data_IF_260422481982
#
_entry.id   IF_260422481982
#
_cell.length_a   1.000
_cell.length_b   1.000
_cell.length_c   1.000
_cell.angle_alpha   90.00
_cell.angle_beta   90.00
_cell.angle_gamma   90.00
#
_symmetry.space_group_name_H-M   'P 1'
#
loop_
_entity.id
_entity.type
_entity.pdbx_description
1 polymer ?
#
# COMPACT_ATOMS: atom_id res chain seq x y z
N UNK A 1 5.34 2.21 -24.59
CA UNK A 1 4.52 3.69 -24.24
C UNK A 1 3.38 3.66 -24.14
N UNK A 2 2.32 3.92 -22.87
CA UNK A 2 0.81 4.14 -23.08
C UNK A 2 0.87 5.04 -23.98
N UNK A 3 -0.21 4.74 -24.72
CA UNK A 3 -0.73 5.94 -26.16
C UNK A 3 -1.58 7.01 -25.30
N UNK A 4 -1.90 7.94 -25.82
CA UNK A 4 -2.72 9.19 -24.92
C UNK A 4 -4.37 8.81 -25.15
N UNK A 5 -5.04 8.10 -25.57
CA UNK A 5 -6.01 7.46 -25.97
C UNK A 5 -6.05 6.51 -24.68
N UNK A 6 -5.22 5.72 -24.46
CA UNK A 6 -5.51 5.27 -23.23
C UNK A 6 -5.35 6.00 -21.86
N UNK A 7 -4.71 6.80 -22.35
CA UNK A 7 -4.06 7.22 -20.61
C UNK A 7 -5.42 8.00 -20.68
N UNK A 8 -6.61 9.14 -21.93
CA UNK A 8 -8.00 9.33 -21.54
C UNK A 8 -8.61 8.63 -20.98
N UNK A 9 -8.84 7.36 -21.43
CA UNK A 9 -9.67 6.46 -21.26
C UNK A 9 -9.65 5.77 -19.71
N UNK A 10 -8.45 5.46 -19.50
CA UNK A 10 -8.15 4.98 -17.88
C UNK A 10 -8.80 6.46 -17.18
N UNK A 11 -8.69 7.82 -17.57
CA UNK A 11 -9.02 8.86 -16.58
C UNK A 11 -10.01 8.70 -16.61
N UNK A 12 -10.67 8.49 -17.62
CA UNK A 12 -12.86 8.73 -17.26
C UNK A 12 -13.29 7.82 -16.68
N UNK A 13 -12.71 6.63 -17.21
CA UNK A 13 -12.76 5.40 -16.19
C UNK A 13 -12.45 5.49 -14.84
N UNK A 14 -11.58 5.84 -14.36
CA UNK A 14 -11.34 6.43 -12.61
C UNK A 14 -12.77 7.37 -12.66
N UNK A 15 -13.01 8.51 -13.16
CA UNK A 15 -13.84 9.40 -12.79
C UNK A 15 -15.39 8.60 -12.56
N UNK A 16 -15.69 7.49 -13.79
CA UNK A 16 -16.62 6.86 -13.78
C UNK A 16 -16.75 6.41 -12.26
N UNK A 17 -15.95 5.67 -11.91
CA UNK A 17 -15.66 4.52 -10.88
C UNK A 17 -15.53 4.98 -9.85
N UNK A 18 -15.16 6.84 -9.56
CA UNK A 18 -15.46 7.43 -8.12
C UNK A 18 -16.61 7.74 -8.11
N UNK A 19 -17.53 7.90 -8.96
CA UNK A 19 -18.49 8.52 -9.45
C UNK A 19 -19.47 7.43 -8.44
N UNK A 20 -19.49 6.00 -9.26
CA UNK A 20 -20.54 5.24 -9.07
C UNK A 20 -20.44 4.66 -7.70
N UNK A 21 -19.39 4.70 -6.98
CA UNK A 21 -19.24 4.32 -5.59
C UNK A 21 -19.01 4.84 -4.88
N UNK A 22 -19.21 6.38 -5.00
CA UNK A 22 -18.97 7.86 -3.39
C UNK A 22 -19.60 7.31 -2.29
N UNK A 23 -20.54 6.40 -2.26
CA UNK A 23 -21.30 5.92 -1.04
C UNK A 23 -21.14 5.25 -0.48
N UNK A 24 -20.07 3.69 -0.96
CA UNK A 24 -19.83 2.21 -0.61
C UNK A 24 -18.81 2.58 0.23
N UNK A 25 -19.34 2.29 1.13
CA UNK A 25 -17.65 2.76 2.59
C UNK A 25 -17.01 1.53 2.46
N UNK A 26 -17.00 0.71 1.96
CA UNK A 26 -15.92 -0.17 1.23
C UNK A 26 -15.19 0.03 0.05
N UNK A 27 -15.56 1.32 -0.56
CA UNK A 27 -15.13 1.97 -2.04
C UNK A 27 -13.12 1.83 -1.70
N UNK A 28 -12.75 1.35 -2.85
CA UNK A 28 -11.53 1.55 -2.68
C UNK A 28 -11.38 2.24 -4.82
N UNK A 29 -10.22 3.53 -4.62
CA UNK A 29 -9.39 3.64 -5.98
C UNK A 29 -8.63 2.76 -6.83
N UNK A 30 -9.39 1.51 -6.65
CA UNK A 30 -8.64 1.01 -7.26
C UNK A 30 -9.49 -0.35 -8.01
N UNK A 31 -9.05 -0.96 -9.64
CA UNK A 31 -9.63 -2.13 -10.27
C UNK A 31 -9.52 -2.67 -11.54
N UNK A 32 -9.87 -3.31 -11.72
CA UNK A 32 -9.83 -4.18 -13.33
C UNK A 32 -10.17 -3.19 -14.10
N UNK A 33 -9.20 -2.93 -15.18
CA UNK A 33 -9.73 -1.93 -16.60
C UNK A 33 -8.96 -2.82 -17.55
N UNK A 34 -9.65 -3.72 -18.29
CA UNK A 34 -9.06 -4.26 -19.25
C UNK A 34 -8.27 -5.37 -18.98
N UNK A 35 -7.07 -5.58 -19.20
CA UNK A 35 -6.30 -6.74 -19.34
C UNK A 35 -5.24 -5.91 -18.24
N UNK A 36 -5.26 -4.43 -17.43
CA UNK A 36 -4.94 -4.08 -16.44
C UNK A 36 -5.29 -3.92 -15.40
N UNK A 37 -4.56 -3.61 -14.07
CA UNK A 37 -5.48 -3.79 -13.11
C UNK A 37 -4.82 -2.00 -12.61
N UNK A 38 -5.37 -0.96 -12.57
CA UNK A 38 -5.50 0.31 -12.02
C UNK A 38 -5.59 0.54 -10.34
N UNK A 39 -4.75 1.12 -9.75
CA UNK A 39 -5.18 1.95 -8.76
C UNK A 39 -4.95 3.58 -9.06
N UNK A 40 -5.45 4.27 -8.48
CA UNK A 40 -5.41 5.60 -8.59
C UNK A 40 -5.75 6.67 -7.38
N UNK A 41 -4.99 7.89 -6.99
CA UNK A 41 -5.38 8.65 -5.92
C UNK A 41 -4.63 10.07 -5.58
N UNK A 42 -5.11 10.91 -4.81
CA UNK A 42 -4.56 12.09 -4.90
C UNK A 42 -2.55 12.17 -5.01
N UNK A 43 -2.17 12.95 -6.10
CA UNK A 43 -0.70 12.92 -6.05
C UNK A 43 0.01 12.98 -4.55
N UNK A 44 -0.29 14.00 -4.03
CA UNK A 44 0.33 14.02 -2.33
C UNK A 44 0.21 13.38 -1.70
N UNK A 45 -0.59 12.45 -1.65
CA UNK A 45 -0.42 11.56 -0.89
C UNK A 45 0.17 9.89 -1.48
N UNK A 46 -0.39 9.60 -2.47
CA UNK A 46 -0.28 8.31 -3.25
C UNK A 46 1.17 8.45 -3.98
N UNK A 47 1.67 9.34 -4.49
CA UNK A 47 2.86 8.96 -5.16
C UNK A 47 3.98 8.31 -4.18
N UNK A 48 4.00 8.46 -2.93
CA UNK A 48 4.44 7.47 -2.02
C UNK A 48 4.44 5.83 -2.13
N UNK A 49 3.62 5.86 -2.35
CA UNK A 49 2.80 4.58 -2.59
C UNK A 49 3.09 3.98 -3.80
N UNK A 50 2.34 4.59 -4.66
CA UNK A 50 2.82 4.11 -6.47
C UNK A 50 4.72 4.10 -6.37
N UNK A 51 5.49 4.74 -5.80
CA UNK A 51 7.49 4.62 -5.95
C UNK A 51 7.36 3.47 -5.13
N UNK A 52 6.65 2.94 -3.92
CA UNK A 52 7.31 2.00 -3.03
C UNK A 52 6.27 0.47 -4.14
N UNK A 53 5.55 0.54 -4.45
CA UNK A 53 5.17 -0.34 -5.53
C UNK A 53 5.87 -0.79 -6.84
N UNK A 54 6.16 0.13 -7.14
CA UNK A 54 7.51 0.23 -8.53
C UNK A 54 8.91 -0.65 -7.84
N UNK A 55 9.14 0.26 -6.79
CA UNK A 55 10.58 -0.23 -6.18
C UNK A 55 10.88 -1.65 -5.75
N UNK A 56 9.35 -2.51 -5.65
CA UNK A 56 8.88 -3.77 -4.70
C UNK A 56 8.78 -5.06 -6.11
N UNK A 57 8.18 -4.27 -7.01
CA UNK A 57 8.27 -4.53 -8.16
C UNK A 57 9.50 -5.28 -8.82
N UNK A 58 9.92 -4.21 -9.17
CA UNK A 58 11.64 -4.14 -9.43
C UNK A 58 12.37 -4.98 -8.97
N UNK A 59 12.40 -5.23 -7.58
CA UNK A 59 13.43 -6.43 -6.73
C UNK A 59 12.57 -7.59 -7.12
N UNK A 60 11.26 -7.87 -7.16
CA UNK A 60 10.58 -8.91 -7.02
C UNK A 60 11.11 -9.66 -8.70
N UNK A 61 11.20 -8.71 -9.61
CA UNK A 61 11.66 -9.20 -10.95
C UNK A 61 13.01 -10.07 -10.45
N UNK A 62 13.99 -9.27 -10.17
CA UNK A 62 15.20 -9.88 -10.03
C UNK A 62 15.82 -10.94 -8.91
N UNK A 63 14.34 -11.27 -8.78
CA UNK A 63 14.48 -12.15 -7.56
C UNK A 63 13.77 -13.72 -7.50
N UNK A 64 14.40 -14.62 -8.05
CA UNK A 64 13.30 -15.83 -8.18
C UNK A 64 12.09 -16.85 -6.83
N UNK A 65 13.22 -16.14 -5.35
CA UNK A 65 11.96 -16.31 -4.53
C UNK A 65 11.42 -15.68 -4.15
N UNK A 66 11.30 -14.34 -4.82
CA UNK A 66 10.16 -13.19 -4.33
C UNK A 66 8.61 -13.66 -4.49
N UNK A 67 7.84 -13.56 -3.74
CA UNK A 67 6.25 -13.73 -4.11
C UNK A 67 6.02 -12.80 -5.38
N UNK A 68 4.99 -13.01 -6.36
CA UNK A 68 4.50 -12.30 -7.47
C UNK A 68 3.99 -11.07 -6.97
N UNK A 69 4.47 -9.78 -7.16
CA UNK A 69 4.34 -8.61 -7.53
C UNK A 69 3.81 -7.88 -8.56
N UNK A 70 2.74 -7.48 -8.57
CA UNK A 70 1.98 -7.03 -10.28
C UNK A 70 3.69 -6.06 -10.59
N UNK A 71 3.54 -6.12 -12.00
CA UNK A 71 4.58 -5.51 -12.66
C UNK A 71 3.66 -3.89 -13.00
N UNK A 72 4.68 -2.70 -12.54
CA UNK A 72 3.91 -1.11 -12.79
C UNK A 72 4.44 -1.27 -14.39
N UNK A 73 3.13 -0.96 -14.97
CA UNK A 73 3.76 -0.39 -16.47
C UNK A 73 3.78 0.96 -16.39
N UNK A 74 2.62 1.86 -16.12
CA UNK A 74 2.99 2.84 -16.34
C UNK A 74 2.54 3.60 -15.19
N UNK A 75 3.13 4.91 -14.74
CA UNK A 75 2.95 5.58 -13.69
C UNK A 75 2.95 7.44 -14.09
N UNK A 76 1.47 8.02 -13.84
CA UNK A 76 1.06 8.93 -14.70
C UNK A 76 0.67 9.87 -13.84
N UNK A 77 0.29 11.47 -13.65
CA UNK A 77 -0.55 12.02 -13.00
C UNK A 77 -1.15 13.31 -14.06
N UNK A 78 -2.10 13.93 -13.69
CA UNK A 78 -3.01 14.94 -14.89
C UNK A 78 -3.32 15.98 -13.88
N UNK A 79 -3.31 17.38 -14.81
CA UNK A 79 -3.60 18.36 -13.98
C UNK A 79 -5.02 18.47 -13.39
N UNK A 80 -5.06 17.96 -12.32
CA UNK A 80 -6.57 17.94 -11.18
C UNK A 80 -5.79 17.50 -9.62
N UNK A 81 -4.17 17.01 -9.91
CA UNK A 81 -4.37 16.67 -8.61
C UNK A 81 -4.31 15.05 -8.15
N UNK A 82 -4.35 14.41 -9.39
CA UNK A 82 -4.97 13.03 -9.40
C UNK A 82 -3.69 11.98 -9.90
N UNK A 83 -2.72 11.02 -9.49
CA UNK A 83 -2.02 10.15 -9.73
C UNK A 83 -2.59 8.80 -10.68
N UNK A 84 -1.98 8.12 -11.01
CA UNK A 84 -2.43 7.11 -11.45
C UNK A 84 -1.37 5.93 -11.73
N UNK A 85 -1.84 4.41 -10.93
CA UNK A 85 -0.77 3.14 -11.50
C UNK A 85 -1.75 2.46 -12.17
N UNK A 86 -0.81 1.96 -13.56
CA UNK A 86 -1.24 1.07 -13.90
C UNK A 86 -0.16 0.00 -13.66
N UNK A 87 -0.79 -1.60 -13.93
CA UNK A 87 -0.13 -2.25 -13.23
C UNK A 87 -0.99 -4.09 -14.19
N UNK A 88 0.05 -4.75 -14.10
CA UNK A 88 -0.77 -5.96 -14.51
C UNK A 88 -1.35 -6.28 -13.65
N UNK A 89 -2.97 -7.12 -14.29
CA UNK A 89 -3.74 -7.72 -13.38
C UNK A 89 -2.84 -9.35 -12.75
N UNK A 90 -3.43 -9.60 -11.91
CA UNK A 90 -3.16 -10.78 -11.78
C UNK A 90 -4.15 -11.08 -10.86
N UNK A 91 -4.56 -12.36 -11.53
CA UNK A 91 -6.18 -13.02 -10.94
C UNK A 91 -6.39 -13.69 -9.90
N UNK A 92 -7.20 -13.62 -9.19
CA UNK A 92 -6.49 -14.46 -7.44
C UNK A 92 -7.02 -15.86 -7.82
N UNK A 93 -6.57 -17.00 -7.62
CA UNK A 93 -7.17 -18.23 -7.78
C UNK A 93 -7.30 -18.11 -5.98
N UNK A 94 -8.22 -19.13 -6.32
CA UNK A 94 -8.70 -19.43 -4.95
C UNK A 94 -7.88 -20.90 -4.75
N UNK A 95 -7.34 -21.13 -3.43
CA UNK A 95 -6.14 -22.19 -2.84
C UNK A 95 -6.62 -22.64 -0.95
N UNK A 96 -6.45 -23.81 -0.93
CA UNK A 96 -6.35 -24.24 0.43
C UNK A 96 -5.78 -23.50 1.49
N UNK A 97 -6.20 -23.10 2.44
CA UNK A 97 -6.14 -22.17 4.05
C UNK A 97 -3.92 -22.29 4.13
N UNK A 98 -4.03 -23.23 4.03
CA UNK A 98 -2.53 -23.76 4.27
C UNK A 98 -1.42 -23.45 3.69
N UNK A 99 -1.80 -23.60 1.78
CA UNK A 99 -1.38 -22.98 0.71
C UNK A 99 -0.80 -21.52 1.30
N UNK A 100 -2.16 -21.15 1.22
CA UNK A 100 -1.97 -19.25 1.75
C UNK A 100 -1.44 -18.89 2.44
N UNK A 101 -1.61 -19.60 3.91
CA UNK A 101 -0.69 -19.10 5.02
C UNK A 101 0.59 -19.10 4.87
N UNK A 102 1.31 -20.28 3.94
CA UNK A 102 2.88 -20.73 3.90
C UNK A 102 2.83 -19.67 3.07
N UNK A 103 2.52 -19.17 2.03
CA UNK A 103 2.26 -17.86 0.88
C UNK A 103 2.90 -16.96 1.22
N UNK A 104 2.00 -16.39 2.30
CA UNK A 104 1.74 -15.36 3.19
C UNK A 104 2.70 -15.15 3.97
N UNK A 105 3.87 -16.15 4.98
CA UNK A 105 4.71 -16.07 5.55
C UNK A 105 5.84 -16.11 4.82
N UNK A 106 6.15 -16.77 3.58
CA UNK A 106 7.10 -16.41 2.88
C UNK A 106 7.50 -14.85 2.28
N UNK A 107 6.32 -14.49 1.91
CA UNK A 107 6.37 -12.70 1.39
C UNK A 107 6.68 -12.29 2.60
N UNK A 108 6.46 -12.44 3.74
CA UNK A 108 6.71 -11.64 4.76
C UNK A 108 7.97 -12.03 4.99
N UNK A 109 8.56 -12.97 5.00
CA UNK A 109 10.10 -13.24 5.11
C UNK A 109 10.82 -12.77 4.05
N UNK A 110 10.13 -12.90 2.97
CA UNK A 110 10.82 -12.01 1.46
C UNK A 110 10.98 -10.55 1.89
N UNK A 111 9.84 -9.68 2.33
CA UNK A 111 9.58 -8.75 2.09
C UNK A 111 10.98 -7.55 3.85
N UNK A 112 10.74 -8.75 4.52
CA UNK A 112 11.50 -8.49 5.89
C UNK A 112 13.63 -8.87 5.43
N UNK A 113 13.94 -9.39 4.55
CA UNK A 113 15.10 -9.67 3.87
C UNK A 113 15.89 -8.34 2.85
N UNK A 114 14.23 -7.50 2.33
CA UNK A 114 15.01 -6.88 1.34
C UNK A 114 15.54 -5.69 2.17
N UNK A 115 16.86 -5.04 1.16
CA UNK A 115 17.53 -4.09 2.14
C UNK A 115 16.39 -2.66 1.95
N UNK A 116 16.53 -1.90 3.04
CA UNK A 116 16.48 -0.21 3.02
C UNK A 116 16.66 0.44 1.99
N UNK A 117 15.84 1.27 1.15
CA UNK A 117 16.17 1.93 0.01
C UNK A 117 17.26 2.85 0.68
N UNK A 118 18.39 3.25 0.11
CA UNK A 118 19.35 4.23 0.77
C UNK A 118 18.89 5.71 0.70
N UNK A 119 17.85 6.32 0.06
CA UNK A 119 17.48 7.36 0.11
C UNK A 119 15.86 7.31 1.39
N UNK A 120 15.80 6.40 2.09
CA UNK A 120 14.43 5.97 3.27
C UNK A 120 15.35 5.62 4.67
N UNK A 121 15.24 6.57 5.19
CA UNK A 121 15.43 6.15 6.66
C UNK A 121 13.78 5.67 7.47
N UNK A 122 12.80 6.26 6.98
CA UNK A 122 11.69 5.16 7.54
C UNK A 122 10.35 5.66 6.64
N UNK A 123 9.35 4.99 6.70
CA UNK A 123 8.40 5.26 5.86
C UNK A 123 8.78 5.37 4.75
N UNK A 124 7.80 5.45 3.29
CA UNK A 124 7.33 4.96 2.14
C UNK A 124 8.71 5.30 1.34
N UNK A 125 8.89 4.74 0.12
CA UNK A 125 10.01 5.38 -0.35
C UNK A 125 9.64 6.23 -1.35
N UNK A 126 8.75 6.96 -1.72
CA UNK A 126 8.15 8.53 -1.98
C UNK A 126 8.23 9.40 -1.21
N UNK A 127 8.68 9.22 0.24
CA UNK A 127 9.06 10.49 1.08
C UNK A 127 7.29 10.46 1.84
N UNK A 128 7.49 11.20 2.98
CA UNK A 128 6.54 11.47 3.51
C UNK A 128 6.27 10.67 4.89
N UNK A 129 5.02 11.23 5.99
CA UNK A 129 5.40 10.10 6.94
C UNK A 129 5.16 9.20 6.83
N UNK A 130 5.51 7.94 8.15
CA UNK A 130 5.33 6.66 8.01
C UNK A 130 3.94 6.37 8.17
N UNK A 131 3.04 5.06 7.76
CA UNK A 131 1.54 4.92 7.88
C UNK A 131 2.00 3.48 8.58
N UNK A 132 1.47 3.88 9.76
CA UNK A 132 0.74 2.40 10.59
C UNK A 132 -0.22 2.56 11.64
N UNK A 133 -0.75 1.64 12.40
CA UNK A 133 -2.06 1.51 13.00
C UNK A 133 -1.32 2.12 14.19
N UNK A 134 -0.59 2.00 14.68
CA UNK A 134 0.16 2.51 16.33
C UNK A 134 0.45 4.07 15.98
N UNK A 135 -0.05 4.72 15.27
CA UNK A 135 -0.68 6.08 15.16
C UNK A 135 -2.14 6.48 15.20
N UNK A 136 -2.75 7.49 16.28
CA UNK A 136 -3.77 7.77 16.05
C UNK A 136 -4.85 7.72 14.52
N UNK A 137 -4.19 7.83 13.59
CA UNK A 137 -4.81 8.29 12.41
C UNK A 137 -4.07 7.42 11.53
N UNK A 138 -3.51 6.34 11.35
CA UNK A 138 -2.53 5.37 11.16
C UNK A 138 -1.35 6.11 10.36
N UNK A 139 -1.52 7.68 10.32
CA UNK A 139 -0.37 8.56 10.05
C UNK A 139 0.36 9.06 11.14
N UNK A 140 2.43 8.77 10.84
CA UNK A 140 2.99 9.37 11.86
C UNK A 140 2.99 11.20 11.94
N UNK A 141 2.86 11.76 12.85
CA UNK A 141 2.49 12.87 13.43
C UNK A 141 3.87 14.21 12.31
N UNK A 142 4.82 13.26 12.07
CA UNK A 142 6.16 13.57 11.55
C UNK A 142 7.36 12.68 10.67
N UNK A 143 7.67 13.49 10.02
CA UNK A 143 8.92 12.46 9.46
C UNK A 143 9.75 12.11 10.58
N UNK A 144 10.26 11.01 10.42
CA UNK A 144 11.35 10.45 11.50
C UNK A 144 12.90 10.65 10.43
N UNK A 145 13.96 11.64 10.90
CA UNK A 145 15.02 11.30 10.61
C UNK A 145 16.20 10.01 10.71
N UNK A 146 15.22 8.74 11.47
CA UNK A 146 16.34 8.11 12.38
C UNK A 146 15.28 6.98 13.58
N UNK A 147 15.76 5.73 13.61
CA UNK A 147 14.78 4.84 14.87
C UNK A 147 14.60 5.82 16.05
N UNK A 148 15.95 6.39 16.66
CA UNK A 148 15.65 6.85 17.71
C UNK A 148 15.23 7.74 17.87
N UNK A 149 14.75 8.65 16.78
CA UNK A 149 13.72 9.80 17.25
C UNK A 149 12.33 9.03 17.38
N UNK A 150 12.10 7.97 16.40
CA UNK A 150 10.72 7.82 15.97
C UNK A 150 10.51 6.81 17.99
N UNK A 151 11.75 5.91 18.55
CA UNK A 151 11.74 5.38 19.90
C UNK A 151 10.96 6.43 20.73
N UNK A 152 12.15 7.85 21.04
CA UNK A 152 11.82 8.54 21.91
C UNK A 152 9.92 9.29 21.91
N UNK A 153 9.78 8.96 20.76
CA UNK A 153 8.35 9.49 20.11
C UNK A 153 7.81 8.51 21.58
N UNK A 154 7.78 7.43 20.45
CA UNK A 154 6.95 5.73 21.33
C UNK A 154 6.86 5.69 22.75
N UNK A 155 8.25 6.08 23.05
CA UNK A 155 8.44 5.81 24.43
C UNK A 155 7.75 6.96 25.15
N UNK A 156 7.71 7.91 24.71
CA UNK A 156 6.93 9.81 25.29
C UNK A 156 5.57 9.02 25.49
N UNK A 157 4.78 8.68 24.34
CA UNK A 157 3.96 8.45 24.10
C UNK A 157 2.85 7.28 25.41
N UNK A 158 3.91 6.28 25.30
CA UNK A 158 3.31 5.33 25.96
C UNK A 158 3.56 5.87 27.66
N UNK A 159 4.43 6.13 28.12
CA UNK A 159 4.28 7.41 29.51
C UNK A 159 3.22 8.49 29.76
N UNK A 160 2.58 8.43 28.63
CA UNK A 160 1.01 9.55 28.48
C UNK A 160 -0.08 8.67 29.69
N UNK A 161 -0.44 9.33 30.44
CA UNK A 161 -1.66 9.01 31.54
C UNK A 161 -3.31 8.84 30.97
N UNK A 162 -3.43 9.45 29.44
CA UNK A 162 -4.75 9.23 28.48
C UNK A 162 -4.86 8.09 28.11
N UNK A 163 -3.99 6.76 27.66
CA UNK A 163 -3.82 6.03 26.93
C UNK A 163 -4.86 4.60 27.00
N UNK A 164 -5.39 4.73 27.46
CA UNK A 164 -6.75 3.84 27.37
C UNK A 164 -6.83 3.00 25.91
N UNK A 165 -6.13 3.97 24.77
CA UNK A 165 -6.03 3.12 23.26
C UNK A 165 -4.71 1.97 23.26
N UNK A 166 -4.00 2.03 23.99
CA UNK A 166 -3.02 1.06 23.65
C UNK A 166 -3.55 -0.46 24.28
N UNK A 167 -3.75 0.12 25.52
CA UNK A 167 -4.46 -1.42 26.17
C UNK A 167 -5.31 -2.63 25.70
N UNK A 168 -6.06 -2.10 24.77
CA UNK A 168 -7.14 -2.87 24.05
C UNK A 168 -6.73 -3.71 22.90
N UNK A 169 -4.75 -3.53 22.58
CA UNK A 169 -4.40 -4.33 21.12
C UNK A 169 -4.15 -5.52 22.16
N UNK A 170 -5.48 -6.24 21.69
CA UNK A 170 -5.93 -7.64 21.85
C UNK A 170 -4.99 -7.70 20.13
N UNK A 171 -4.17 -8.90 19.54
CA UNK A 171 -3.91 -9.17 17.87
C UNK A 171 -5.50 -9.77 17.39
N UNK A 172 -6.30 -8.22 17.11
CA UNK A 172 -7.21 -8.85 16.24
C UNK A 172 -6.97 -9.08 15.06
N UNK A 173 -6.82 -10.42 14.92
CA UNK A 173 -7.24 -11.20 13.53
C UNK A 173 -8.72 -10.61 13.24
N UNK A 174 -8.36 -9.65 12.15
CA UNK A 174 -9.65 -9.13 11.73
C UNK A 174 -10.90 -10.29 11.40
N UNK A 175 -11.80 -10.18 11.47
CA UNK A 175 -12.86 -11.63 11.00
C UNK A 175 -13.18 -12.55 10.16
N UNK A 176 -12.05 -13.12 9.97
CA UNK A 176 -11.85 -14.58 9.35
C UNK A 176 -12.14 -15.53 9.95
N UNK A 177 -13.04 -15.97 11.28
CA UNK A 177 -13.47 -17.42 11.88
C UNK A 177 -14.99 -16.70 11.81
N UNK A 178 -16.05 -17.65 11.13
CA UNK A 178 -17.36 -18.02 11.39
C UNK A 178 -17.05 -19.50 11.56
N UNK A 179 -17.05 -20.18 12.66
CA UNK A 179 -17.24 -20.94 13.15
C UNK A 179 -18.71 -21.62 13.03
N UNK A 180 -19.13 -22.61 12.21
CA UNK A 180 -20.42 -23.36 12.23
C UNK A 180 -20.13 -24.25 13.62
#
# INVERSE_FOLDING_TARGET
MLSAALRADIVAACATHEKNNEQDPYYTRAFRFQDYFIKFGEYTTFDSEAMTLKYLADLAAQDPEAPRVPRVHHYFYEHGGMAYVVMEYIPLVEVPFEVRAKAAAQAVLWMRSIPVPEDVVLGPKGGGPAYHVVFKTAKAPRCYTSIRALERFLNKVRSHPLLCYFQHWNFSLGPWYSPR
#
